data_IF_651572240868
#
_entry.id   IF_651572240868
#
_cell.length_a   1.000
_cell.length_b   1.000
_cell.length_c   1.000
_cell.angle_alpha   90.00
_cell.angle_beta   90.00
_cell.angle_gamma   90.00
#
_symmetry.space_group_name_H-M   'P 1'
#
loop_
_entity.id
_entity.type
_entity.pdbx_description
1 polymer ?
#
# COMPACT_ATOMS: atom_id res chain seq x y z
N UNK A 1 -1.31 2.62 -15.92
CA UNK A 1 0.10 2.55 -14.86
C UNK A 1 0.76 3.51 -14.94
N UNK A 2 1.51 4.06 -15.33
CA UNK A 2 1.99 5.39 -15.16
C UNK A 2 1.70 6.13 -14.27
N UNK A 3 0.55 6.37 -14.39
CA UNK A 3 -0.60 7.53 -12.96
C UNK A 3 -0.95 6.87 -12.02
N UNK A 4 -0.54 5.55 -11.69
CA UNK A 4 -1.11 4.44 -10.71
C UNK A 4 0.08 4.67 -9.64
N UNK A 5 1.19 4.69 -10.48
CA UNK A 5 2.80 4.74 -10.01
C UNK A 5 3.35 5.98 -9.45
N UNK A 6 2.92 7.01 -10.46
CA UNK A 6 2.86 7.97 -9.69
C UNK A 6 1.74 8.83 -8.60
N UNK A 7 1.02 8.27 -8.36
CA UNK A 7 0.03 8.43 -7.22
C UNK A 7 0.43 7.69 -5.96
N UNK A 8 1.04 6.64 -6.55
CA UNK A 8 1.41 5.95 -5.61
C UNK A 8 2.41 6.53 -4.55
N UNK A 9 3.14 7.44 -5.35
CA UNK A 9 4.56 8.25 -4.80
C UNK A 9 4.54 9.36 -4.26
N UNK A 10 2.78 10.01 -4.20
CA UNK A 10 3.01 11.18 -3.52
C UNK A 10 2.61 11.37 -2.15
N UNK A 11 2.12 10.38 -1.83
CA UNK A 11 1.94 10.39 -0.14
C UNK A 11 3.56 9.60 0.94
N UNK A 12 4.45 9.57 0.24
CA UNK A 12 5.30 8.56 0.75
C UNK A 12 7.06 9.44 -0.30
N UNK A 13 7.18 10.40 0.80
CA UNK A 13 8.37 11.68 0.20
C UNK A 13 9.33 11.39 1.31
N UNK A 14 9.72 10.85 2.11
CA UNK A 14 10.63 10.99 2.85
C UNK A 14 11.20 9.24 3.15
N UNK A 15 12.12 8.85 3.27
CA UNK A 15 12.61 7.31 3.99
C UNK A 15 11.82 7.35 5.10
N UNK A 16 11.38 8.25 5.68
CA UNK A 16 10.74 7.97 7.13
C UNK A 16 9.37 8.25 7.19
N UNK A 17 8.82 8.73 6.32
CA UNK A 17 7.23 8.87 6.31
C UNK A 17 6.80 7.69 5.86
N UNK A 18 5.44 7.24 6.85
CA UNK A 18 4.52 6.03 6.45
C UNK A 18 3.24 6.69 6.22
N UNK A 19 2.98 5.78 5.12
CA UNK A 19 2.07 6.33 4.28
C UNK A 19 1.14 4.47 4.04
N UNK A 20 -0.04 4.77 3.75
CA UNK A 20 -1.16 3.51 3.06
C UNK A 20 -1.60 3.79 1.65
N UNK A 21 -1.46 2.72 1.04
CA UNK A 21 -1.66 2.73 -0.11
C UNK A 21 -2.26 1.56 -0.55
N UNK A 22 -4.65 2.18 -0.69
CA UNK A 22 -5.52 1.24 -1.09
C UNK A 22 -5.65 1.49 -2.35
N UNK A 23 -5.42 -0.44 -2.74
CA UNK A 23 -6.12 -0.33 -4.27
C UNK A 23 -7.29 -1.05 -4.27
N UNK A 24 -8.29 -0.28 -4.32
CA UNK A 24 -9.40 -0.75 -4.31
C UNK A 24 -10.47 -1.42 -5.47
N UNK A 25 -9.24 -2.45 -6.61
CA UNK A 25 -9.98 -3.33 -7.65
C UNK A 25 -9.07 -3.80 -8.04
N UNK A 26 -9.91 -5.27 -8.00
CA UNK A 26 -9.07 -6.64 -8.50
C UNK A 26 -8.68 -6.66 -9.46
N UNK A 27 -8.45 -5.86 -10.50
CA UNK A 27 -7.70 -5.69 -11.42
C UNK A 27 -6.21 -5.48 -11.48
N UNK A 28 -5.86 -4.88 -10.14
CA UNK A 28 -4.95 -4.98 -9.47
C UNK A 28 -4.07 -5.89 -9.27
N UNK A 29 -4.90 -7.16 -8.93
CA UNK A 29 -4.42 -8.27 -8.24
C UNK A 29 -3.57 -9.04 -9.49
N UNK A 30 -4.37 -8.81 -10.45
CA UNK A 30 -3.90 -9.19 -12.16
C UNK A 30 -3.21 -8.71 -12.88
N UNK A 31 -3.23 -7.38 -12.75
CA UNK A 31 -1.86 -6.11 -13.00
C UNK A 31 -1.11 -5.77 -12.11
N UNK A 32 -0.99 -6.88 -11.19
CA UNK A 32 0.51 -6.47 -9.75
C UNK A 32 1.98 -6.28 -10.69
N UNK A 33 1.48 -6.95 -11.68
CA UNK A 33 3.25 -7.55 -12.33
C UNK A 33 3.53 -5.81 -13.60
N UNK A 34 2.71 -4.98 -13.30
CA UNK A 34 2.89 -3.46 -13.75
C UNK A 34 2.96 -2.68 -12.92
N UNK A 35 2.90 -2.72 -11.54
CA UNK A 35 3.63 -2.39 -10.48
C UNK A 35 5.02 -2.00 -10.43
N UNK A 36 5.73 -1.22 -9.81
CA UNK A 36 7.15 -1.20 -9.59
C UNK A 36 7.94 -1.98 -8.53
N UNK A 37 8.66 -2.44 -8.72
CA UNK A 37 9.63 -3.25 -7.73
C UNK A 37 9.04 -3.51 -6.14
N UNK A 38 9.27 -1.55 -5.83
CA UNK A 38 9.13 -1.36 -4.56
C UNK A 38 7.81 -1.48 -3.88
N UNK A 39 6.63 -1.17 -4.54
CA UNK A 39 5.35 -1.46 -4.45
C UNK A 39 4.87 -3.21 -4.35
N UNK A 40 5.41 -3.99 -4.96
CA UNK A 40 5.41 -5.47 -5.12
C UNK A 40 5.64 -6.05 -3.97
N UNK A 41 7.07 -5.36 -3.38
CA UNK A 41 8.09 -5.76 -2.62
C UNK A 41 6.95 -5.43 -1.11
N UNK A 42 6.28 -4.80 -0.84
CA UNK A 42 5.15 -4.09 -0.25
C UNK A 42 3.83 -4.23 -0.28
N UNK A 43 3.65 -5.18 -1.37
CA UNK A 43 1.81 -5.32 -1.59
C UNK A 43 1.15 -6.83 -0.78
N UNK A 44 -0.13 -6.46 0.34
CA UNK A 44 -0.41 -6.80 1.02
C UNK A 44 -2.19 -7.32 0.25
N UNK A 45 -2.63 -8.71 -0.05
CA UNK A 45 -4.20 -8.75 -0.24
C UNK A 45 -4.70 -8.99 0.97
N UNK A 46 -5.30 -8.15 0.73
CA UNK A 46 -6.58 -8.52 1.94
C UNK A 46 -7.67 -9.34 1.85
N UNK A 47 -7.96 -10.49 2.45
CA UNK A 47 -9.43 -11.06 2.26
C UNK A 47 -10.78 -9.88 2.66
N UNK A 48 -11.39 -10.50 1.84
CA UNK A 48 -12.91 -9.49 2.32
C UNK A 48 -13.18 -9.45 3.28
N UNK A 49 -13.15 -8.73 4.58
CA UNK A 49 -13.75 -8.75 5.70
C UNK A 49 -14.20 -7.56 6.21
N UNK A 50 -15.42 -7.07 7.25
CA UNK A 50 -15.58 -6.04 7.65
C UNK A 50 -14.01 -5.64 8.46
N UNK A 51 -14.37 -4.36 8.34
CA UNK A 51 -13.13 -4.12 8.82
C UNK A 51 -11.65 -4.16 8.74
N UNK A 52 -11.44 -4.93 7.86
CA UNK A 52 -10.05 -5.59 7.32
C UNK A 52 -8.96 -4.30 7.25
N UNK A 53 -9.80 -3.16 6.16
CA UNK A 53 -8.28 -2.12 5.70
C UNK A 53 -8.59 -1.49 7.38
N UNK A 54 -9.38 -1.42 8.16
CA UNK A 54 -9.23 -0.45 9.84
C UNK A 54 -7.69 -0.97 10.21
N UNK A 55 -8.27 -2.45 10.68
CA UNK A 55 -7.24 -3.09 11.30
C UNK A 55 -5.36 -2.91 11.06
N UNK A 56 -5.76 -2.55 9.18
CA UNK A 56 -4.27 -2.69 8.79
C UNK A 56 -3.38 -1.33 8.70
N UNK A 57 -4.51 -0.28 8.63
CA UNK A 57 -4.08 1.09 8.92
C UNK A 57 -3.27 1.12 10.57
N UNK A 58 -4.43 0.38 11.12
CA UNK A 58 -4.18 1.16 12.75
C UNK A 58 -2.93 0.18 12.91
N UNK A 59 -2.81 -0.62 12.64
CA UNK A 59 -1.59 -1.94 12.93
C UNK A 59 -0.34 -1.02 12.29
N UNK A 60 -0.14 -0.29 10.81
CA UNK A 60 0.68 0.31 10.12
C UNK A 60 1.01 1.68 11.07
N UNK A 61 0.11 2.56 11.96
CA UNK A 61 0.22 3.67 12.44
C UNK A 61 0.64 3.40 14.17
N UNK A 62 0.47 2.03 14.47
CA UNK A 62 0.82 1.77 15.85
C UNK A 62 2.01 1.40 16.30
N UNK A 63 2.94 0.86 15.12
CA UNK A 63 4.49 0.55 15.32
C UNK A 63 4.77 1.75 15.06
N UNK A 64 6.27 1.67 16.31
CA UNK A 64 6.95 2.21 17.13
C UNK A 64 7.84 3.21 15.48
N UNK A 65 7.97 3.72 15.16
CA UNK A 65 9.51 4.07 13.91
C UNK A 65 10.93 2.78 14.80
N UNK A 66 11.58 2.45 13.87
CA UNK A 66 12.54 2.05 14.23
C UNK A 66 13.84 3.24 14.64
N UNK A 67 13.89 3.44 15.93
CA UNK A 67 14.38 4.22 16.59
C UNK A 67 16.11 4.64 16.58
#
# INVERSE_FOLDING_TARGET
IERSNQACGRPVRLITDRAAIILLDDRFKQRAHWLSSWIKDSLEILPYQPGAIYQEIRNLFKTKPPS
#
